data_IF_269328301625
#
_entry.id   IF_269328301625
#
_cell.length_a   1.000
_cell.length_b   1.000
_cell.length_c   1.000
_cell.angle_alpha   90.00
_cell.angle_beta   90.00
_cell.angle_gamma   90.00
#
_symmetry.space_group_name_H-M   'P 1'
#
loop_
_entity.id
_entity.type
_entity.pdbx_description
1 polymer ?
#
# COMPACT_ATOMS: atom_id res chain seq x y z
N UNK A 1 -20.14 -38.18 89.21
CA UNK A 1 -19.89 -39.70 89.29
C UNK A 1 -19.58 -39.73 88.13
N UNK A 2 -18.58 -41.27 88.39
CA UNK A 2 -17.91 -42.24 87.51
C UNK A 2 -17.18 -41.39 86.20
N UNK A 3 -16.34 -41.06 85.69
CA UNK A 3 -14.61 -41.68 85.79
C UNK A 3 -15.07 -43.47 85.03
N UNK A 4 -14.27 -43.29 84.18
CA UNK A 4 -12.69 -43.11 84.19
C UNK A 4 -12.38 -43.15 82.54
N UNK A 5 -10.83 -43.83 82.16
CA UNK A 5 -10.23 -42.81 81.01
C UNK A 5 -9.36 -44.49 80.32
N UNK A 6 -8.52 -43.52 79.37
CA UNK A 6 -6.85 -44.96 78.99
C UNK A 6 -6.85 -43.61 77.91
N UNK A 7 -5.29 -43.85 77.46
CA UNK A 7 -4.08 -43.72 78.33
C UNK A 7 -3.17 -43.05 77.31
N UNK A 8 -2.03 -41.90 77.68
CA UNK A 8 -0.66 -42.18 77.87
C UNK A 8 -0.01 -42.77 76.98
N UNK A 9 1.07 -42.13 76.98
CA UNK A 9 2.49 -42.41 76.49
C UNK A 9 2.94 -41.79 75.30
N UNK A 10 3.92 -41.34 75.41
CA UNK A 10 5.21 -40.52 75.73
C UNK A 10 6.35 -40.22 73.96
N UNK A 11 6.99 -39.47 74.50
CA UNK A 11 8.54 -38.90 73.57
C UNK A 11 8.32 -38.07 72.63
N UNK A 12 8.93 -37.14 73.20
CA UNK A 12 10.18 -36.65 73.22
C UNK A 12 10.91 -36.00 71.60
N UNK A 13 10.82 -35.00 71.43
CA UNK A 13 12.20 -34.07 71.29
C UNK A 13 12.86 -34.50 70.26
N UNK A 14 13.17 -33.87 68.95
CA UNK A 14 14.43 -33.26 68.36
C UNK A 14 13.93 -32.53 67.14
N UNK A 15 14.52 -31.00 67.22
CA UNK A 15 15.32 -30.02 67.19
C UNK A 15 15.24 -30.27 65.19
N UNK A 16 15.85 -29.06 65.12
CA UNK A 16 16.34 -28.34 64.10
C UNK A 16 16.93 -29.49 62.45
N UNK A 17 16.21 -29.00 61.62
CA UNK A 17 17.08 -29.18 60.49
C UNK A 17 16.22 -28.32 58.94
N UNK A 18 16.36 -26.64 59.36
CA UNK A 18 16.36 -26.06 58.17
C UNK A 18 17.91 -25.92 57.69
N UNK A 19 17.59 -25.87 56.40
CA UNK A 19 18.97 -25.84 55.28
C UNK A 19 19.65 -27.32 54.83
N UNK A 20 19.09 -27.36 53.50
CA UNK A 20 20.19 -27.37 52.72
C UNK A 20 18.98 -27.82 51.50
N UNK A 21 17.84 -27.02 50.83
CA UNK A 21 17.76 -27.24 49.47
C UNK A 21 17.34 -26.04 48.94
N UNK A 22 18.39 -25.41 48.61
CA UNK A 22 18.20 -23.70 48.03
C UNK A 22 19.81 -23.70 46.76
N UNK A 23 20.37 -24.49 46.99
CA UNK A 23 21.86 -24.62 46.11
C UNK A 23 21.50 -25.50 44.72
N UNK A 24 21.01 -26.58 44.23
CA UNK A 24 20.70 -27.54 43.07
C UNK A 24 20.00 -26.82 42.21
N UNK A 25 18.94 -25.88 42.35
CA UNK A 25 18.04 -24.84 41.70
C UNK A 25 19.00 -23.47 40.59
N UNK A 26 19.78 -23.24 41.75
CA UNK A 26 21.03 -21.74 40.86
C UNK A 26 21.86 -22.43 40.27
N UNK A 27 22.80 -23.85 40.35
CA UNK A 27 23.34 -24.28 39.19
C UNK A 27 22.98 -24.76 37.97
N UNK A 28 21.76 -25.13 38.22
CA UNK A 28 21.32 -25.63 36.67
C UNK A 28 20.85 -24.08 35.55
N UNK A 29 21.01 -23.08 36.15
CA UNK A 29 20.34 -22.10 35.45
C UNK A 29 21.71 -21.29 34.75
N UNK A 30 22.93 -21.67 35.67
CA UNK A 30 24.16 -21.48 34.95
C UNK A 30 24.92 -21.60 33.77
N UNK A 31 24.14 -23.21 33.27
CA UNK A 31 24.35 -23.84 32.22
C UNK A 31 23.54 -24.21 31.16
N UNK A 32 22.23 -23.26 30.87
CA UNK A 32 21.90 -22.93 29.84
C UNK A 32 22.41 -21.86 28.75
N UNK A 33 22.64 -22.42 27.51
CA UNK A 33 23.34 -22.23 26.75
C UNK A 33 22.69 -20.40 26.56
N UNK A 34 23.52 -19.09 26.78
CA UNK A 34 22.92 -18.08 26.22
C UNK A 34 21.65 -18.10 25.33
N UNK A 35 20.56 -17.83 25.46
CA UNK A 35 19.51 -17.84 24.15
C UNK A 35 20.37 -16.68 23.91
N UNK A 36 20.43 -16.28 22.55
CA UNK A 36 20.62 -15.66 21.76
C UNK A 36 19.26 -14.72 21.35
N UNK A 37 19.07 -13.95 22.16
CA UNK A 37 17.70 -13.41 22.26
C UNK A 37 17.77 -11.50 21.62
N UNK A 38 18.93 -11.85 20.51
CA UNK A 38 18.68 -10.75 18.95
C UNK A 38 17.78 -11.82 17.90
N UNK A 39 16.71 -12.22 17.91
CA UNK A 39 16.04 -12.07 16.47
C UNK A 39 16.42 -11.26 15.52
N UNK A 40 17.67 -12.26 15.42
CA UNK A 40 18.83 -11.55 13.88
C UNK A 40 17.40 -11.23 13.02
N UNK A 41 17.45 -10.23 11.94
CA UNK A 41 16.85 -10.03 11.24
C UNK A 41 16.50 -11.02 9.93
N UNK A 42 15.28 -11.32 9.87
CA UNK A 42 14.91 -12.55 8.95
C UNK A 42 15.80 -12.30 7.73
N UNK A 43 16.36 -13.36 7.32
CA UNK A 43 17.18 -13.50 5.85
C UNK A 43 16.37 -14.22 4.75
N UNK A 44 16.11 -13.27 3.90
CA UNK A 44 15.58 -13.58 2.72
C UNK A 44 16.65 -13.79 1.54
N UNK A 45 16.82 -14.74 0.56
CA UNK A 45 17.29 -15.39 -0.42
C UNK A 45 16.59 -14.52 -1.74
N UNK A 46 17.25 -13.52 -2.34
CA UNK A 46 17.41 -13.09 -4.04
C UNK A 46 18.34 -13.38 -4.25
N UNK A 47 18.70 -13.97 -5.43
CA UNK A 47 19.10 -13.93 -6.84
C UNK A 47 19.43 -12.73 -7.79
N UNK A 48 20.01 -11.73 -7.48
CA UNK A 48 20.28 -10.53 -8.10
C UNK A 48 21.96 -10.39 -9.43
N UNK A 49 20.70 -10.22 -9.99
CA UNK A 49 21.98 -10.53 -11.26
C UNK A 49 23.50 -11.50 -11.59
N UNK A 50 22.14 -12.87 -11.46
CA UNK A 50 22.45 -14.19 -11.01
C UNK A 50 23.53 -14.82 -10.26
N UNK A 51 23.35 -13.71 -9.21
CA UNK A 51 24.05 -13.80 -7.65
C UNK A 51 23.20 -14.17 -6.75
N UNK A 52 23.58 -14.83 -5.75
CA UNK A 52 22.97 -14.75 -4.67
C UNK A 52 23.33 -14.02 -3.56
N UNK A 53 22.37 -12.91 -3.54
CA UNK A 53 22.36 -11.75 -1.82
C UNK A 53 21.41 -12.33 -0.80
N UNK A 54 21.72 -11.79 0.02
CA UNK A 54 20.75 -12.05 1.11
C UNK A 54 19.91 -10.45 1.32
N UNK A 55 19.08 -10.59 1.39
CA UNK A 55 18.07 -9.46 1.73
C UNK A 55 16.78 -9.38 2.85
N UNK A 56 16.84 -8.40 3.21
CA UNK A 56 15.45 -7.92 4.28
C UNK A 56 14.55 -7.33 3.61
N UNK A 57 13.24 -8.01 3.54
CA UNK A 57 11.92 -7.85 2.68
C UNK A 57 11.37 -6.66 4.15
N UNK A 58 11.46 -5.02 3.87
CA UNK A 58 10.83 -4.61 4.68
C UNK A 58 8.88 -4.31 4.30
N UNK A 59 8.39 -4.41 3.25
CA UNK A 59 6.86 -4.62 2.88
C UNK A 59 7.15 -5.84 1.82
N UNK A 60 5.81 -5.99 0.85
CA UNK A 60 6.41 -7.13 0.08
C UNK A 60 6.91 -6.98 -1.23
N UNK A 61 7.18 -5.79 -1.56
CA UNK A 61 7.63 -4.80 -2.80
C UNK A 61 9.08 -4.27 -2.76
N UNK A 62 9.72 -3.89 -1.16
CA UNK A 62 10.60 -3.66 -0.93
C UNK A 62 11.54 -4.21 -0.15
N UNK A 63 12.79 -4.06 -0.51
CA UNK A 63 14.21 -5.11 0.32
C UNK A 63 15.04 -3.90 0.73
N UNK A 64 15.81 -4.43 2.22
CA UNK A 64 17.19 -4.59 2.06
C UNK A 64 18.21 -4.83 1.82
N UNK A 65 19.39 -5.08 1.16
CA UNK A 65 20.59 -5.93 1.00
C UNK A 65 21.23 -5.52 2.36
N UNK A 66 21.15 -7.03 3.15
CA UNK A 66 21.63 -7.46 4.40
C UNK A 66 23.53 -8.01 4.15
N UNK A 67 24.34 -8.10 3.23
CA UNK A 67 25.18 -8.70 2.56
C UNK A 67 26.00 -8.43 1.58
N UNK A 68 27.25 -9.15 1.26
CA UNK A 68 27.75 -8.26 0.80
C UNK A 68 28.70 -6.92 0.08
N UNK A 69 29.30 -6.10 -0.49
CA UNK A 69 29.26 -4.48 -1.32
C UNK A 69 28.64 -4.06 -1.42
N UNK A 70 27.03 -4.56 -1.35
CA UNK A 70 25.72 -3.48 -1.56
C UNK A 70 24.99 -3.58 -0.08
N UNK A 71 25.49 -3.98 0.93
CA UNK A 71 25.12 -3.84 2.08
C UNK A 71 24.40 -2.43 2.51
N UNK A 72 23.45 -3.19 3.22
CA UNK A 72 22.53 -1.45 3.17
C UNK A 72 21.73 -1.44 2.43
N UNK A 73 22.08 -1.11 1.25
CA UNK A 73 21.22 -0.57 -0.07
C UNK A 73 19.76 -1.21 -0.28
N UNK A 74 18.53 -0.06 0.01
CA UNK A 74 17.41 -0.30 -0.48
C UNK A 74 16.76 -0.16 -2.07
N UNK A 75 16.12 -1.52 -1.75
CA UNK A 75 15.63 -1.79 -3.44
C UNK A 75 14.08 -1.39 -3.12
N UNK A 76 13.74 -1.01 -4.29
CA UNK A 76 12.20 -0.92 -4.57
C UNK A 76 11.93 -1.86 -6.06
N UNK A 77 10.88 -3.10 -5.69
CA UNK A 77 10.64 -3.62 -6.86
C UNK A 77 9.58 -2.95 -7.82
N UNK A 78 10.00 -2.83 -9.59
CA UNK A 78 9.12 -2.50 -10.51
C UNK A 78 7.96 -3.31 -10.68
N UNK A 79 7.11 -2.69 -11.76
CA UNK A 79 5.70 -3.47 -12.02
C UNK A 79 4.79 -3.87 -11.26
N UNK A 80 5.22 -3.67 -9.74
CA UNK A 80 4.08 -4.34 -8.95
C UNK A 80 4.04 -3.09 -8.05
N UNK A 81 2.79 -2.98 -7.16
CA UNK A 81 2.68 -2.25 -5.86
C UNK A 81 1.69 -3.30 -4.83
N UNK A 82 2.49 -3.49 -3.54
CA UNK A 82 1.73 -3.79 -2.64
C UNK A 82 1.52 -3.10 -1.36
N UNK A 83 0.46 -3.05 -0.87
CA UNK A 83 -0.59 -2.27 -0.20
C UNK A 83 0.79 -1.92 1.12
N UNK A 84 0.58 -0.64 1.89
CA UNK A 84 1.45 -0.14 2.55
C UNK A 84 1.65 -1.31 4.20
N UNK A 85 2.74 -1.20 4.14
CA UNK A 85 2.90 -2.62 5.44
C UNK A 85 3.48 -1.76 6.90
N UNK A 86 3.40 -0.33 6.37
CA UNK A 86 3.45 0.42 7.91
C UNK A 86 2.54 0.60 8.93
N UNK A 87 1.07 0.75 8.38
CA UNK A 87 0.07 0.38 9.19
C UNK A 87 -1.62 0.05 8.52
N UNK A 88 -2.13 -0.11 9.38
CA UNK A 88 -3.76 -0.39 8.92
C UNK A 88 -4.13 1.03 8.14
N UNK A 89 -3.90 1.10 7.02
CA UNK A 89 -4.38 2.33 5.93
C UNK A 89 -5.00 2.55 5.54
N UNK A 90 -5.15 1.45 4.09
CA UNK A 90 -5.61 1.24 3.12
C UNK A 90 -7.52 0.48 3.96
N UNK A 91 -8.56 0.88 2.66
CA UNK A 91 -9.46 0.73 2.61
C UNK A 91 -10.41 1.16 1.25
N UNK A 92 -11.40 -0.19 1.13
CA UNK A 92 -12.23 -0.28 -0.27
C UNK A 92 -13.40 -1.16 0.42
N UNK A 93 -14.30 -1.32 -0.51
CA UNK A 93 -16.00 -1.71 -0.82
C UNK A 93 -16.45 -2.35 0.72
N UNK A 94 -15.93 -3.71 0.97
CA UNK A 94 -16.48 -4.05 2.41
C UNK A 94 -14.89 -4.56 3.35
N UNK A 95 -13.87 -4.00 2.96
CA UNK A 95 -12.70 -4.24 3.86
C UNK A 95 -12.38 -3.25 4.98
N UNK A 96 -12.18 -3.46 5.85
CA UNK A 96 -11.08 -2.87 6.96
C UNK A 96 -9.95 -2.53 6.80
N UNK A 97 -9.70 -1.55 7.61
CA UNK A 97 -7.67 -1.00 7.30
C UNK A 97 -7.10 -1.88 8.11
N UNK A 98 -8.25 -2.66 9.17
CA UNK A 98 -6.98 -3.67 9.75
C UNK A 98 -6.82 -5.02 8.63
N UNK A 99 -7.95 -5.90 8.23
CA UNK A 99 -8.05 -6.92 7.20
C UNK A 99 -6.60 -6.39 6.23
N UNK A 100 -7.06 -5.45 5.66
CA UNK A 100 -5.95 -4.76 4.87
C UNK A 100 -4.67 -4.96 4.51
N UNK A 101 -4.21 -4.36 6.41
CA UNK A 101 -2.80 -4.84 6.67
C UNK A 101 -2.33 -6.00 7.11
N UNK A 102 -3.21 -6.98 7.22
CA UNK A 102 -3.29 -8.49 7.59
C UNK A 102 -2.61 -8.63 6.09
N UNK A 103 -3.34 -8.54 4.87
CA UNK A 103 -2.85 -8.69 3.36
C UNK A 103 -1.75 -8.06 3.00
N UNK A 104 -1.61 -6.86 3.53
CA UNK A 104 -0.02 -6.24 3.40
C UNK A 104 1.27 -7.66 3.78
N UNK A 105 1.08 -7.47 4.98
CA UNK A 105 1.93 -8.37 6.10
C UNK A 105 1.92 -9.92 5.13
N UNK A 106 0.79 -10.23 4.66
CA UNK A 106 1.17 -11.39 3.68
C UNK A 106 1.92 -11.50 2.98
N UNK A 107 1.74 -10.12 2.24
CA UNK A 107 2.54 -10.43 0.79
C UNK A 107 4.28 -9.85 1.27
N UNK A 108 4.52 -9.47 2.87
CA UNK A 108 5.23 -9.22 2.75
C UNK A 108 6.00 -10.76 3.48
N UNK A 109 5.68 -11.43 4.15
CA UNK A 109 5.61 -12.94 4.28
C UNK A 109 5.83 -14.01 2.98
N UNK A 110 5.26 -13.60 1.79
CA UNK A 110 4.81 -14.41 0.73
C UNK A 110 6.55 -14.28 0.23
N UNK A 111 6.78 -13.01 0.11
CA UNK A 111 7.99 -12.42 -0.38
C UNK A 111 9.26 -13.30 0.38
N UNK A 112 9.19 -12.88 1.58
CA UNK A 112 10.05 -13.50 2.39
C UNK A 112 10.29 -14.88 2.41
N UNK A 113 9.55 -16.04 1.95
CA UNK A 113 9.50 -17.28 2.16
C UNK A 113 9.86 -17.79 0.28
N UNK A 114 10.13 -17.04 -0.65
CA UNK A 114 10.52 -17.32 -1.86
C UNK A 114 11.98 -17.18 -2.12
N UNK A 115 12.14 -17.55 -2.84
CA UNK A 115 13.76 -17.65 -3.55
C UNK A 115 13.33 -16.82 -5.38
N UNK A 116 13.93 -15.47 -5.56
CA UNK A 116 13.42 -14.82 -6.40
C UNK A 116 14.63 -14.43 -7.43
N UNK A 117 14.63 -14.87 -8.82
CA UNK A 117 15.19 -14.35 -9.75
C UNK A 117 14.91 -12.16 -9.69
N UNK A 118 15.95 -12.00 -10.10
CA UNK A 118 15.93 -10.36 -10.10
C UNK A 118 16.98 -9.64 -10.59
N UNK A 119 16.67 -8.66 -11.58
CA UNK A 119 17.59 -7.92 -12.25
C UNK A 119 17.67 -6.07 -11.73
N UNK A 120 19.05 -5.89 -12.18
CA UNK A 120 18.86 -4.71 -11.53
C UNK A 120 19.70 -3.63 -13.16
N UNK A 121 18.81 -2.35 -13.60
CA UNK A 121 19.45 -1.93 -14.96
C UNK A 121 19.93 -0.82 -13.74
N UNK A 122 20.44 -0.65 -12.62
CA UNK A 122 21.49 0.25 -12.54
C UNK A 122 20.48 1.68 -12.24
N UNK A 123 19.13 1.55 -12.48
CA UNK A 123 18.40 3.22 -12.12
C UNK A 123 18.08 2.87 -10.51
N UNK A 124 17.63 4.28 -9.91
CA UNK A 124 17.27 4.62 -8.83
C UNK A 124 15.84 5.59 -8.84
N UNK A 125 15.41 5.34 -8.07
CA UNK A 125 14.07 6.02 -7.91
C UNK A 125 14.03 7.75 -7.09
N UNK A 126 12.91 8.46 -7.15
CA UNK A 126 13.49 9.53 -6.29
C UNK A 126 13.81 9.74 -4.83
N UNK A 127 13.34 8.64 -4.37
CA UNK A 127 13.76 8.21 -2.81
C UNK A 127 15.33 7.34 -2.98
N UNK A 128 16.05 7.82 -4.05
CA UNK A 128 17.04 7.09 -4.09
C UNK A 128 17.56 5.45 -3.90
N UNK A 129 15.98 5.01 -3.67
CA UNK A 129 16.29 3.58 -3.74
C UNK A 129 16.86 2.76 -5.25
N UNK A 130 17.51 1.77 -5.18
CA UNK A 130 17.93 1.14 -6.57
C UNK A 130 16.81 0.25 -7.00
N UNK A 131 15.68 0.79 -8.51
CA UNK A 131 14.86 -0.05 -9.18
C UNK A 131 15.37 -1.47 -9.64
N UNK A 132 15.08 -2.50 -8.97
CA UNK A 132 15.11 -4.00 -9.37
C UNK A 132 13.62 -4.88 -9.53
N UNK A 133 13.80 -5.56 -10.77
CA UNK A 133 12.83 -6.49 -11.45
C UNK A 133 12.89 -7.56 -11.56
N UNK A 134 11.62 -7.94 -10.38
CA UNK A 134 11.92 -9.49 -9.79
C UNK A 134 10.47 -9.92 -10.60
N UNK A 135 10.58 -10.49 -11.48
CA UNK A 135 9.39 -11.18 -12.85
C UNK A 135 8.31 -12.04 -11.75
N UNK A 136 8.99 -13.05 -11.18
CA UNK A 136 8.79 -14.34 -10.27
C UNK A 136 7.87 -13.99 -9.55
N UNK A 137 8.57 -12.88 -8.51
CA UNK A 137 7.54 -12.32 -7.18
C UNK A 137 6.61 -11.50 -7.78
N UNK A 138 6.64 -10.83 -8.59
CA UNK A 138 5.60 -9.85 -9.06
C UNK A 138 4.27 -10.65 -9.51
N UNK A 139 4.66 -11.60 -10.45
CA UNK A 139 3.55 -12.66 -11.03
C UNK A 139 3.13 -13.39 -9.66
N UNK A 140 3.55 -13.70 -8.76
CA UNK A 140 3.09 -14.53 -7.85
C UNK A 140 2.30 -13.73 -6.68
N UNK A 141 3.10 -12.86 -6.38
CA UNK A 141 1.88 -12.13 -5.35
C UNK A 141 0.83 -11.20 -6.10
N UNK A 142 0.77 -11.02 -7.36
CA UNK A 142 -0.61 -10.49 -8.17
C UNK A 142 -1.13 -11.67 -8.31
N UNK A 143 -0.98 -12.99 -8.72
CA UNK A 143 -1.98 -13.96 -8.70
C UNK A 143 -2.52 -14.18 -7.36
N UNK A 144 -1.91 -14.39 -6.35
CA UNK A 144 -2.47 -14.08 -5.31
C UNK A 144 -3.30 -13.31 -4.83
N UNK A 145 -3.51 -12.21 -5.38
CA UNK A 145 -4.18 -10.65 -5.20
C UNK A 145 -3.57 -10.26 -3.38
N UNK A 146 -2.39 -10.52 -3.26
CA UNK A 146 -1.38 -9.58 -2.48
C UNK A 146 -0.65 -8.28 -2.74
N UNK A 147 -0.73 -8.41 -4.18
CA UNK A 147 -0.13 -6.80 -5.13
C UNK A 147 -1.72 -6.51 -6.14
N UNK A 148 -1.10 -5.44 -6.80
CA UNK A 148 -1.58 -5.14 -8.17
C UNK A 148 -0.22 -4.79 -8.66
N UNK A 149 -1.04 -4.43 -10.81
CA UNK A 149 0.38 -4.51 -11.49
C UNK A 149 -0.03 -2.86 -10.87
N UNK A 150 1.55 -2.07 -11.20
CA UNK A 150 1.30 -0.64 -11.41
C UNK A 150 2.87 0.02 -12.23
N UNK A 151 2.51 0.96 -13.10
CA UNK A 151 3.52 2.03 -13.57
C UNK A 151 3.53 3.67 -13.09
N UNK A 152 4.74 3.72 -12.81
CA UNK A 152 4.44 5.23 -12.27
C UNK A 152 3.93 6.10 -13.25
N UNK A 153 3.85 5.55 -14.88
CA UNK A 153 3.52 6.99 -15.91
C UNK A 153 1.78 6.32 -16.24
N UNK A 154 1.57 6.81 -17.57
CA UNK A 154 0.26 6.82 -18.25
C UNK A 154 0.30 5.22 -18.92
N UNK A 155 1.33 4.88 -18.88
CA UNK A 155 1.40 3.56 -19.65
C UNK A 155 1.13 2.64 -18.72
N UNK A 156 0.43 1.63 -19.97
CA UNK A 156 -0.31 0.39 -19.20
C UNK A 156 1.00 -0.65 -18.43
N UNK A 157 0.68 -1.41 -17.67
CA UNK A 157 1.99 -2.24 -17.09
C UNK A 157 2.26 -3.17 -18.02
N UNK A 158 3.07 -4.48 -17.74
CA UNK A 158 3.19 -5.61 -18.40
C UNK A 158 1.69 -6.28 -18.57
N UNK A 159 1.74 -6.63 -19.71
CA UNK A 159 0.43 -7.45 -20.32
C UNK A 159 0.07 -8.84 -19.27
N UNK A 160 1.29 -9.48 -19.68
CA UNK A 160 1.09 -10.96 -18.59
C UNK A 160 1.06 -10.73 -17.08
N UNK A 161 1.41 -9.55 -16.62
CA UNK A 161 1.13 -9.24 -15.38
C UNK A 161 -0.60 -8.54 -14.70
N UNK A 162 -0.88 -7.60 -16.27
CA UNK A 162 -2.18 -7.16 -16.24
C UNK A 162 -3.38 -8.69 -16.44
N UNK A 163 -2.74 -9.60 -17.47
CA UNK A 163 -3.68 -10.73 -17.30
C UNK A 163 -3.96 -11.99 -16.07
N UNK A 164 -2.62 -11.56 -15.28
CA UNK A 164 -2.49 -12.16 -13.83
C UNK A 164 -3.23 -11.50 -13.00
N UNK A 165 -3.31 -10.07 -13.20
CA UNK A 165 -4.36 -9.44 -12.29
C UNK A 165 -6.53 -9.22 -12.46
N UNK A 166 -6.09 -9.06 -13.72
CA UNK A 166 -7.26 -9.62 -14.13
C UNK A 166 -8.28 -10.93 -13.68
N UNK A 167 -6.94 -12.37 -13.79
CA UNK A 167 -7.23 -13.58 -12.85
C UNK A 167 -7.85 -13.49 -11.28
N UNK A 168 -6.76 -12.84 -10.87
CA UNK A 168 -6.84 -12.46 -9.83
C UNK A 168 -8.08 -11.52 -9.00
N UNK A 169 -8.75 -10.84 -9.92
CA UNK A 169 -9.64 -9.71 -9.45
C UNK A 169 -11.13 -10.98 -9.94
N UNK A 170 -11.14 -11.20 -10.93
CA UNK A 170 -12.48 -12.33 -11.40
C UNK A 170 -12.53 -13.61 -10.18
N UNK A 171 -11.29 -13.71 -9.79
CA UNK A 171 -11.72 -15.11 -8.68
C UNK A 171 -11.28 -14.09 -7.32
N UNK A 172 -11.65 -12.97 -7.07
CA UNK A 172 -11.82 -12.38 -5.80
C UNK A 172 -10.94 -12.90 -4.99
N UNK A 173 -9.65 -12.74 -5.47
CA UNK A 173 -8.12 -13.24 -4.81
C UNK A 173 -7.77 -11.98 -3.78
N UNK A 174 -7.29 -12.20 -2.51
CA UNK A 174 -6.45 -11.22 -2.10
C UNK A 174 -7.44 -9.54 -1.24
N UNK A 175 -6.74 -8.89 -2.06
CA UNK A 175 -7.01 -7.52 -1.71
C UNK A 175 -8.09 -7.19 -2.63
N UNK A 176 -9.21 -8.11 -3.52
CA UNK A 176 -10.13 -8.17 -4.40
C UNK A 176 -10.97 -8.74 -4.00
N UNK A 177 -11.00 -9.53 -2.62
CA UNK A 177 -11.88 -10.09 -2.24
C UNK A 177 -13.20 -9.75 -2.18
N UNK A 178 -13.32 -8.29 -1.26
CA UNK A 178 -14.44 -7.70 -0.91
C UNK A 178 -14.64 -6.33 -1.69
N UNK A 179 -14.38 -6.36 -2.82
CA UNK A 179 -14.41 -5.00 -3.77
C UNK A 179 -13.59 -4.91 -5.02
N UNK A 180 -13.51 -4.31 -6.07
CA UNK A 180 -12.72 -3.75 -6.70
C UNK A 180 -12.35 -2.60 -6.89
N UNK A 181 -12.17 -1.46 -6.17
CA UNK A 181 -11.80 0.13 -7.09
C UNK A 181 -11.42 0.18 -8.21
N UNK A 182 -12.26 1.11 -8.99
CA UNK A 182 -11.81 1.73 -10.51
C UNK A 182 -9.95 2.06 -9.80
N UNK A 183 -9.73 2.37 -8.99
CA UNK A 183 -8.77 3.07 -8.84
C UNK A 183 -8.02 2.13 -7.51
N UNK A 184 -6.68 1.97 -7.46
CA UNK A 184 -6.14 1.81 -5.82
C UNK A 184 -5.38 3.01 -5.38
N UNK A 185 -6.15 3.77 -4.21
CA UNK A 185 -5.37 4.90 -3.68
C UNK A 185 -3.75 4.34 -2.92
N UNK A 186 -3.09 4.73 -3.62
CA UNK A 186 -1.45 4.06 -3.23
C UNK A 186 -0.57 4.92 -2.40
N UNK A 187 -1.10 6.07 -2.27
CA UNK A 187 0.50 7.40 -1.54
C UNK A 187 -0.71 8.34 -1.52
N UNK A 188 -0.39 9.16 -0.25
CA UNK A 188 -0.63 10.51 -0.04
C UNK A 188 -0.06 11.56 0.05
N UNK A 189 0.05 12.57 -0.22
CA UNK A 189 1.20 13.73 -0.19
C UNK A 189 0.26 14.76 0.11
N UNK A 190 0.58 15.43 1.50
CA UNK A 190 -0.36 16.43 1.49
C UNK A 190 0.59 18.06 1.63
N UNK A 191 0.36 19.05 1.31
CA UNK A 191 0.64 20.46 0.74
C UNK A 191 1.85 20.56 1.72
N UNK A 192 1.84 20.70 2.83
CA UNK A 192 2.70 20.91 3.88
C UNK A 192 3.84 19.78 3.89
N UNK A 193 4.10 18.70 3.41
CA UNK A 193 4.74 17.73 3.23
C UNK A 193 6.06 18.25 2.01
N UNK A 194 5.33 19.42 1.59
CA UNK A 194 6.52 20.04 0.19
C UNK A 194 7.32 20.82 0.75
N UNK A 195 8.75 20.10 0.73
CA UNK A 195 9.53 21.25 1.19
C UNK A 195 10.41 22.01 0.13
N UNK A 196 9.89 23.23 -0.31
CA UNK A 196 10.03 24.87 -1.27
C UNK A 196 9.09 24.74 -2.50
N UNK A 197 9.04 25.88 -2.85
CA UNK A 197 8.11 26.46 -4.03
C UNK A 197 8.07 25.43 -5.36
N UNK A 198 9.25 24.76 -5.66
CA UNK A 198 9.15 23.91 -6.78
C UNK A 198 8.61 22.23 -6.62
N UNK A 199 8.36 22.43 -5.02
CA UNK A 199 7.77 21.06 -4.80
C UNK A 199 5.94 21.19 -4.84
N UNK A 200 5.80 22.23 -4.73
CA UNK A 200 3.80 22.98 -4.58
C UNK A 200 3.27 22.05 -5.64
N UNK A 201 4.22 21.94 -7.47
CA UNK A 201 3.53 20.97 -8.18
C UNK A 201 3.68 19.39 -8.30
N UNK A 202 4.16 18.91 -7.22
CA UNK A 202 4.45 17.52 -6.70
C UNK A 202 3.54 16.86 -5.72
N UNK A 203 2.49 18.01 -5.38
CA UNK A 203 1.69 17.64 -4.41
C UNK A 203 0.29 16.92 -5.37
N UNK A 204 0.29 15.43 -5.61
CA UNK A 204 -0.55 14.45 -5.60
C UNK A 204 -0.91 13.71 -5.14
N UNK A 205 -2.35 13.24 -5.02
CA UNK A 205 -1.56 11.47 -4.41
C UNK A 205 -2.12 10.37 -5.66
N UNK A 206 -1.43 9.48 -5.25
CA UNK A 206 -1.18 8.57 -6.51
C UNK A 206 -2.72 7.17 -6.67
N UNK A 207 -2.97 7.65 -7.49
CA UNK A 207 -4.06 6.23 -8.07
C UNK A 207 -3.51 5.52 -8.92
N UNK A 208 -3.96 4.22 -9.19
CA UNK A 208 -3.57 3.20 -10.11
C UNK A 208 -4.85 2.81 -10.27
N UNK A 209 -4.65 2.61 -11.67
CA UNK A 209 -5.66 1.67 -12.20
C UNK A 209 -5.91 0.27 -11.62
N UNK A 210 -7.02 -0.63 -11.75
CA UNK A 210 -7.32 -1.41 -11.51
C UNK A 210 -7.73 -2.53 -12.94
N UNK A 211 -8.25 -1.87 -13.91
CA UNK A 211 -8.17 -2.03 -15.26
C UNK A 211 -6.21 -2.59 -16.04
N UNK A 212 -5.29 -2.01 -15.81
CA UNK A 212 -4.41 -2.18 -16.57
C UNK A 212 -3.01 -1.62 -15.57
N UNK A 213 -3.15 -1.10 -14.51
CA UNK A 213 -1.72 -0.52 -13.46
C UNK A 213 -1.52 0.66 -13.74
N UNK A 214 -1.60 1.37 -14.80
CA UNK A 214 -1.52 2.86 -14.90
C UNK A 214 -1.28 3.49 -13.99
N UNK A 215 -0.86 4.71 -13.60
CA UNK A 215 -0.97 5.58 -12.77
C UNK A 215 -1.42 6.92 -12.92
N UNK A 216 -2.52 7.47 -12.34
CA UNK A 216 -3.41 8.78 -12.24
C UNK A 216 -2.58 9.83 -11.25
N UNK A 217 -2.00 10.72 -11.55
CA UNK A 217 -1.86 12.04 -10.64
C UNK A 217 -3.26 12.96 -9.80
N UNK A 218 -3.46 12.29 -8.93
CA UNK A 218 -4.73 12.92 -8.76
C UNK A 218 -4.27 14.44 -7.35
N UNK A 219 -4.05 15.56 -8.33
CA UNK A 219 -3.85 17.01 -8.22
C UNK A 219 -4.72 17.56 -6.97
N UNK A 220 -4.25 17.95 -6.05
CA UNK A 220 -4.62 18.62 -5.11
C UNK A 220 -4.59 19.86 -4.08
N UNK A 221 -4.70 20.77 -3.37
CA UNK A 221 -4.25 21.89 -2.28
C UNK A 221 -4.64 21.50 -0.98
N UNK A 222 -5.02 20.50 -0.71
CA UNK A 222 -5.32 20.03 0.58
C UNK A 222 -4.24 19.63 1.57
N UNK A 223 -4.04 20.19 2.60
CA UNK A 223 -3.62 19.77 3.88
C UNK A 223 -4.02 18.59 4.94
N UNK A 224 -3.09 17.53 4.91
CA UNK A 224 -4.48 16.22 5.39
C UNK A 224 -3.56 16.55 7.26
N UNK A 225 -4.45 16.55 8.26
CA UNK A 225 -3.96 16.11 9.47
C UNK A 225 -3.52 14.82 9.54
N UNK A 226 -2.79 14.52 11.05
CA UNK A 226 -2.24 13.09 11.05
C UNK A 226 -3.89 12.29 11.44
N UNK A 227 -3.81 10.98 11.00
CA UNK A 227 -5.27 10.03 10.92
C UNK A 227 -6.46 10.31 10.16
N UNK A 228 -6.38 11.37 9.04
CA UNK A 228 -7.25 11.78 8.42
C UNK A 228 -7.42 10.62 7.16
N UNK A 229 -8.77 10.07 7.13
CA UNK A 229 -8.81 9.08 6.36
C UNK A 229 -9.19 10.06 4.89
N UNK A 230 -8.28 9.69 3.66
CA UNK A 230 -8.58 10.61 2.56
C UNK A 230 -8.75 9.19 1.56
N UNK A 231 -10.12 9.79 0.77
CA UNK A 231 -10.74 8.79 0.11
C UNK A 231 -10.86 9.73 -1.55
N UNK A 232 -10.43 8.49 -2.48
CA UNK A 232 -10.74 8.74 -3.98
C UNK A 232 -12.23 8.50 -4.32
N UNK A 233 -13.05 9.38 -4.59
CA UNK A 233 -14.29 9.13 -4.51
C UNK A 233 -14.55 9.33 -6.63
N UNK A 234 -15.79 8.33 -6.31
CA UNK A 234 -16.30 8.19 -7.53
C UNK A 234 -18.02 9.02 -7.80
N UNK A 235 -18.26 9.30 -8.84
CA UNK A 235 -19.71 9.74 -8.76
C UNK A 235 -20.48 9.43 -9.88
N UNK A 236 -21.56 9.03 -9.74
CA UNK A 236 -22.38 9.25 -10.87
C UNK A 236 -22.74 10.19 -12.11
N UNK A 237 -22.60 9.20 -13.23
CA UNK A 237 -22.81 9.82 -14.84
C UNK A 237 -24.16 10.03 -15.06
N UNK A 238 -24.62 11.12 -15.65
CA UNK A 238 -25.48 11.25 -16.49
C UNK A 238 -25.05 11.20 -17.91
N UNK A 239 -25.20 10.46 -18.44
CA UNK A 239 -24.98 10.24 -20.14
C UNK A 239 -25.60 10.84 -20.70
N UNK A 240 -27.27 11.78 -20.73
CA UNK A 240 -27.48 12.82 -21.84
C UNK A 240 -26.49 14.18 -21.76
N UNK A 241 -26.33 14.42 -20.13
CA UNK A 241 -25.00 15.60 -19.76
C UNK A 241 -23.71 15.28 -20.44
N UNK A 242 -23.24 14.24 -20.29
CA UNK A 242 -21.71 14.08 -20.42
C UNK A 242 -21.94 14.00 -21.94
N UNK A 243 -22.63 13.55 -23.05
CA UNK A 243 -22.58 14.20 -24.12
C UNK A 243 -22.76 15.41 -24.65
N UNK A 244 -23.92 16.38 -24.01
CA UNK A 244 -24.34 17.51 -24.40
C UNK A 244 -22.32 18.22 -24.05
N UNK A 245 -22.38 17.96 -23.06
CA UNK A 245 -20.68 18.82 -22.86
C UNK A 245 -19.73 17.76 -24.05
N UNK A 246 -19.77 17.05 -24.32
CA UNK A 246 -18.99 16.50 -24.86
C UNK A 246 -19.20 17.30 -26.59
N UNK A 247 -20.36 17.64 -27.31
CA UNK A 247 -20.30 17.92 -28.32
C UNK A 247 -19.73 19.61 -28.37
N UNK A 248 -20.09 20.14 -27.04
CA UNK A 248 -19.87 21.24 -26.82
C UNK A 248 -18.25 21.71 -27.19
N UNK A 249 -17.86 20.84 -26.59
CA UNK A 249 -15.91 20.53 -26.35
C UNK A 249 -15.42 20.86 -27.77
N UNK A 250 -16.32 19.80 -29.03
CA UNK A 250 -15.90 19.44 -29.73
C UNK A 250 -15.94 21.23 -30.49
N UNK A 251 -17.39 21.79 -30.43
CA UNK A 251 -16.69 23.06 -31.07
C UNK A 251 -16.20 24.47 -30.44
N UNK A 252 -15.46 24.21 -29.20
CA UNK A 252 -14.87 25.05 -28.13
C UNK A 252 -13.00 25.12 -28.95
N UNK A 253 -12.94 26.01 -29.43
CA UNK A 253 -11.47 26.59 -29.69
C UNK A 253 -10.49 26.31 -29.00
N UNK A 254 -10.58 26.70 -28.01
CA UNK A 254 -9.73 26.50 -26.63
C UNK A 254 -9.29 25.87 -26.18
N UNK A 255 -10.09 24.34 -26.88
CA UNK A 255 -9.44 22.55 -26.76
C UNK A 255 -9.49 22.83 -27.68
N UNK A 256 -8.94 23.15 -28.98
CA UNK A 256 -8.50 22.66 -30.28
C UNK A 256 -7.69 21.40 -30.58
N UNK A 257 -6.72 22.03 -29.42
CA UNK A 257 -4.97 21.21 -29.47
C UNK A 257 -5.04 19.78 -28.31
N UNK A 258 -6.44 20.16 -27.00
CA UNK A 258 -6.20 18.69 -26.51
C UNK A 258 -6.91 18.04 -27.12
N UNK A 259 -7.89 18.40 -27.88
CA UNK A 259 -8.61 16.83 -28.82
C UNK A 259 -8.58 16.84 -30.04
N UNK A 260 -7.13 17.19 -30.15
CA UNK A 260 -6.79 16.76 -31.75
C UNK A 260 -6.28 15.56 -31.59
N UNK A 261 -7.24 14.88 -33.03
CA UNK A 261 -7.06 13.72 -33.40
C UNK A 261 -7.96 12.71 -32.79
N UNK A 262 -9.04 13.08 -31.65
CA UNK A 262 -9.68 12.31 -30.83
C UNK A 262 -10.96 12.29 -31.46
N UNK A 263 -11.76 11.01 -32.22
CA UNK A 263 -13.35 10.95 -32.71
C UNK A 263 -13.97 10.93 -31.63
N UNK A 264 -15.31 11.78 -32.12
CA UNK A 264 -16.38 11.58 -30.97
C UNK A 264 -16.85 10.95 -30.10
N UNK A 265 -16.34 9.53 -30.01
CA UNK A 265 -16.50 8.94 -28.96
C UNK A 265 -15.43 8.42 -27.67
N UNK A 266 -14.50 9.03 -28.14
CA UNK A 266 -12.77 9.05 -27.42
C UNK A 266 -13.57 10.32 -26.54
N UNK A 267 -13.83 11.34 -27.01
CA UNK A 267 -14.29 12.56 -26.77
C UNK A 267 -15.28 12.74 -25.38
N UNK A 268 -16.17 11.81 -25.85
CA UNK A 268 -17.13 11.45 -25.02
C UNK A 268 -16.81 10.33 -24.13
N UNK A 269 -16.09 9.67 -24.37
CA UNK A 269 -15.11 8.77 -23.02
C UNK A 269 -14.30 9.58 -22.37
N UNK A 270 -13.77 10.81 -22.34
CA UNK A 270 -12.86 11.85 -21.69
C UNK A 270 -13.90 12.50 -20.74
N UNK A 271 -14.64 12.75 -21.30
CA UNK A 271 -16.01 13.81 -20.93
C UNK A 271 -16.91 12.60 -19.78
N UNK A 272 -16.86 11.84 -19.77
CA UNK A 272 -17.47 10.50 -18.64
C UNK A 272 -16.52 9.98 -18.04
N UNK A 273 -15.41 9.43 -18.01
CA UNK A 273 -14.15 9.33 -17.53
C UNK A 273 -13.84 10.66 -16.60
N UNK A 274 -13.68 12.05 -16.62
CA UNK A 274 -13.87 12.90 -15.97
C UNK A 274 -15.36 13.09 -14.89
N UNK A 275 -16.82 13.07 -15.42
CA UNK A 275 -17.94 12.98 -14.93
C UNK A 275 -17.60 11.77 -13.79
N UNK A 276 -16.66 10.63 -14.02
CA UNK A 276 -17.45 9.80 -12.80
C UNK A 276 -15.96 9.76 -11.59
N UNK A 277 -15.01 10.44 -11.92
CA UNK A 277 -13.63 10.56 -11.55
C UNK A 277 -12.82 11.89 -11.29
N UNK A 278 -13.70 12.80 -11.93
CA UNK A 278 -12.50 14.05 -11.68
C UNK A 278 -11.13 14.69 -11.98
N UNK A 279 -10.54 13.73 -12.76
CA UNK A 279 -9.58 13.65 -13.61
C UNK A 279 -10.21 13.31 -14.64
N UNK A 280 -8.89 13.73 -15.62
CA UNK A 280 -9.02 13.59 -17.60
C UNK A 280 -8.30 12.42 -17.44
N UNK A 281 -8.41 11.74 -18.31
CA UNK A 281 -7.76 10.31 -18.77
C UNK A 281 -7.01 10.54 -19.67
N UNK A 282 -6.01 9.62 -20.03
CA UNK A 282 -4.60 9.43 -20.55
C UNK A 282 -4.65 10.06 -22.50
N UNK A 283 -5.90 9.42 -23.12
CA UNK A 283 -6.20 10.12 -24.50
C UNK A 283 -5.90 11.61 -24.59
N UNK A 284 -6.28 12.14 -23.37
CA UNK A 284 -5.99 13.57 -24.23
C UNK A 284 -3.99 13.88 -23.62
N UNK A 285 -3.51 14.73 -24.63
CA UNK A 285 -2.07 15.24 -23.97
C UNK A 285 -2.10 16.07 -22.74
N UNK A 286 -0.55 15.27 -22.38
CA UNK A 286 -0.69 15.18 -20.93
C UNK A 286 -0.35 16.95 -20.30
N UNK A 287 -0.09 18.04 -21.07
CA UNK A 287 0.26 18.97 -21.12
C UNK A 287 -1.12 20.06 -21.14
N UNK A 288 -1.67 19.34 -21.86
CA UNK A 288 -3.48 19.74 -22.23
C UNK A 288 -3.88 19.41 -20.80
N UNK A 289 -4.18 18.07 -20.47
CA UNK A 289 -5.09 17.69 -19.57
C UNK A 289 -5.06 18.60 -18.16
N UNK A 290 -4.62 19.77 -17.93
CA UNK A 290 -4.68 21.09 -16.44
C UNK A 290 -5.75 21.92 -16.37
N UNK A 291 -5.78 22.50 -17.73
CA UNK A 291 -6.97 23.13 -18.54
C UNK A 291 -8.12 22.72 -19.07
N UNK A 292 -7.92 21.65 -19.59
CA UNK A 292 -9.26 20.61 -19.48
C UNK A 292 -9.79 20.55 -18.53
N UNK A 293 -9.11 19.65 -17.36
CA UNK A 293 -10.03 19.48 -15.99
C UNK A 293 -10.54 20.37 -14.99
N UNK A 294 -9.69 22.24 -15.14
CA UNK A 294 -10.21 22.88 -14.48
C UNK A 294 -11.72 23.28 -15.34
N UNK A 295 -11.76 23.68 -16.69
CA UNK A 295 -12.72 24.18 -17.00
C UNK A 295 -14.00 22.60 -16.86
N UNK A 296 -13.59 21.45 -17.29
CA UNK A 296 -15.05 20.40 -16.62
C UNK A 296 -15.41 20.36 -15.45
N UNK A 297 -14.49 20.89 -14.25
CA UNK A 297 -14.66 20.64 -12.95
C UNK A 297 -15.47 21.78 -12.33
N UNK A 298 -15.31 23.49 -13.56
CA UNK A 298 -16.58 24.33 -13.53
C UNK A 298 -18.35 23.83 -13.84
N UNK A 299 -17.91 23.41 -14.70
CA UNK A 299 -18.77 22.27 -15.69
C UNK A 299 -19.59 21.97 -14.53
N UNK A 300 -18.85 20.66 -14.19
CA UNK A 300 -19.53 19.96 -12.81
C UNK A 300 -20.26 20.60 -11.47
N UNK A 301 -19.41 21.81 -11.42
CA UNK A 301 -20.16 22.79 -10.15
C UNK A 301 -20.89 23.34 -10.62
N UNK A 302 -21.27 23.39 -11.72
CA UNK A 302 -22.70 23.80 -11.73
C UNK A 302 -23.68 22.74 -12.21
N UNK A 303 -23.70 21.63 -12.06
CA UNK A 303 -24.40 20.60 -12.28
C UNK A 303 -24.53 20.20 -13.68
N UNK A 304 -23.88 20.30 -14.90
CA UNK A 304 -23.59 20.27 -16.11
C UNK A 304 -22.79 18.83 -16.16
N UNK A 305 -22.48 17.73 -15.38
CA UNK A 305 -22.06 16.38 -15.43
C UNK A 305 -22.80 15.86 -14.64
N UNK A 306 -24.11 15.86 -13.93
CA UNK A 306 -24.57 15.41 -13.01
C UNK A 306 -25.02 16.05 -12.20
N UNK A 307 -25.93 15.95 -11.13
CA UNK A 307 -26.45 16.67 -9.62
C UNK A 307 -25.81 15.84 -8.66
N UNK A 308 -24.90 15.40 -8.82
CA UNK A 308 -24.28 14.19 -7.92
C UNK A 308 -22.29 15.26 -6.90
N UNK A 309 -23.04 16.05 -5.97
CA UNK A 309 -22.06 17.14 -5.66
C UNK A 309 -21.42 15.96 -4.38
N UNK A 310 -21.96 15.01 -4.10
CA UNK A 310 -20.97 14.31 -2.53
C UNK A 310 -21.00 12.70 -4.04
N UNK A 311 -19.77 12.58 -4.19
CA UNK A 311 -19.08 11.38 -4.36
C UNK A 311 -19.13 10.30 -3.48
N UNK A 312 -19.12 9.08 -3.84
CA UNK A 312 -19.25 7.78 -3.11
C UNK A 312 -17.52 7.16 -3.11
N UNK A 313 -17.21 7.18 -1.86
CA UNK A 313 -15.71 6.47 -1.87
C UNK A 313 -15.68 5.11 -1.92
N UNK A 314 -14.77 5.15 -3.11
CA UNK A 314 -14.04 3.93 -3.77
C UNK A 314 -12.70 3.26 -3.06
N UNK A 315 -11.85 3.62 -3.04
CA UNK A 315 -10.59 4.00 -2.62
C UNK A 315 -10.04 4.91 -1.40
N UNK A 316 -9.88 4.34 -0.65
CA UNK A 316 -9.37 5.35 1.01
C UNK A 316 -8.04 4.87 1.54
N UNK A 317 -7.59 5.88 2.23
CA UNK A 317 -6.06 5.92 2.81
C UNK A 317 -6.16 6.17 3.93
N UNK A 318 -5.41 6.24 5.05
CA UNK A 318 -5.34 6.77 6.36
C UNK A 318 -3.89 7.71 5.95
N UNK A 319 -4.06 8.62 6.09
CA UNK A 319 -2.59 10.16 5.68
C UNK A 319 -2.06 9.85 7.29
N UNK A 320 -0.66 9.28 7.27
CA UNK A 320 0.08 9.71 8.88
C UNK A 320 1.39 9.97 7.78
N UNK A 321 1.47 11.36 8.27
CA UNK A 321 3.25 11.90 8.46
C UNK A 321 4.62 11.21 8.01
N UNK A 322 5.07 11.13 7.34
CA UNK A 322 6.52 10.40 6.87
C UNK A 322 7.40 10.08 8.38
N UNK A 323 7.52 10.71 9.11
CA UNK A 323 8.08 11.04 10.93
C UNK A 323 7.34 10.03 11.60
N UNK A 324 6.47 9.95 11.81
CA UNK A 324 5.01 9.11 12.16
C UNK A 324 4.51 7.91 12.06
N UNK A 325 5.14 7.52 11.00
CA UNK A 325 4.80 6.23 10.26
C UNK A 325 5.50 4.78 10.81
N UNK A 326 7.01 5.17 11.31
CA UNK A 326 7.61 3.84 11.89
C UNK A 326 8.36 4.22 13.60
N UNK A 327 8.70 3.21 14.35
CA UNK A 327 9.86 3.40 15.34
C UNK A 327 8.66 3.78 16.45
N UNK A 328 8.71 3.88 18.03
CA UNK A 328 8.18 3.86 19.27
C UNK A 328 7.45 5.49 19.05
N UNK A 329 7.46 6.30 18.49
CA UNK A 329 6.90 7.14 17.95
C UNK A 329 5.51 7.45 16.96
N UNK A 330 5.40 6.20 16.92
CA UNK A 330 4.14 5.73 15.85
C UNK A 330 2.95 6.82 16.19
N UNK A 331 2.37 6.66 15.25
CA UNK A 331 0.37 7.33 15.15
C UNK A 331 -0.27 6.60 15.68
N UNK A 332 -1.05 7.00 16.27
CA UNK A 332 -2.17 6.16 16.77
C UNK A 332 -3.15 5.55 16.20
N UNK A 333 -3.82 5.98 15.33
CA UNK A 333 -4.42 5.53 14.24
C UNK A 333 -3.90 4.15 13.02
N UNK A 334 -2.37 3.77 13.59
CA UNK A 334 -1.58 2.85 13.16
C UNK A 334 -1.37 1.73 14.41
N UNK A 335 -2.12 1.79 15.18
CA UNK A 335 -1.68 0.96 16.35
C UNK A 335 -2.63 -0.41 16.21
#
# INVERSE_FOLDING_TARGET
MVARPLNCRQRLRTRSLLTVTGVAIAAAALLAPPRASEAGEARSKVILDGKPVAVHFNDGDSFRVIGGTANGTKARLMGFNTLESYGPVHSWGGWTEKEMYVLAKMATLNARRGVWECFSQGDVDTYGRSLIWCPGLAEDQIRKGLAHVMTVTDDPGDAALVAAQKDAIANRRGIWAHGVPDFVLTSLHSIDESIGRKDRERNYNRLVSSEDGHSVKWKHQDVYNECDKICHKTYRVDEAKVGAVAQALQGDKRFASALAGLSPDVIRGVVRDFARFRHVNRDVPKDERDALAAHLRDLAARGELGSDTVGEAASCMVHVPFKRRYGGGKAECLK
#
